data_IF_077937533969
#
_entry.id   IF_077937533969
#
_cell.length_a   1.000
_cell.length_b   1.000
_cell.length_c   1.000
_cell.angle_alpha   90.00
_cell.angle_beta   90.00
_cell.angle_gamma   90.00
#
_symmetry.space_group_name_H-M   'P 1'
#
loop_
_entity.id
_entity.type
_entity.pdbx_description
1 polymer ?
#
# COMPACT_ATOMS: atom_id res chain seq x y z
N UNK A 1 -47.33 -45.03 50.19
CA UNK A 1 -45.96 -44.36 49.95
C UNK A 1 -46.07 -43.05 48.73
N UNK A 2 -46.11 -41.85 48.12
CA UNK A 2 -46.55 -41.49 46.85
C UNK A 2 -45.12 -40.31 46.70
N UNK A 3 -44.22 -41.18 45.77
CA UNK A 3 -42.93 -40.03 45.63
C UNK A 3 -43.50 -38.47 44.39
N UNK A 4 -43.57 -37.68 45.17
CA UNK A 4 -43.64 -36.38 44.11
C UNK A 4 -42.47 -36.25 44.19
N UNK A 5 -42.33 -36.24 42.30
CA UNK A 5 -41.19 -35.43 41.85
C UNK A 5 -41.16 -34.44 41.27
N UNK A 6 -40.23 -32.98 42.26
CA UNK A 6 -40.39 -31.92 41.91
C UNK A 6 -39.60 -31.87 40.48
N UNK A 7 -39.72 -31.48 39.27
CA UNK A 7 -39.37 -30.73 38.24
C UNK A 7 -39.07 -29.33 37.94
N UNK A 8 -37.44 -29.23 38.52
CA UNK A 8 -36.94 -28.02 38.17
C UNK A 8 -36.75 -27.41 36.69
N UNK A 9 -37.47 -27.08 36.19
CA UNK A 9 -37.71 -26.87 34.57
C UNK A 9 -36.48 -25.45 34.57
N UNK A 10 -34.90 -25.40 34.57
CA UNK A 10 -34.11 -23.98 34.12
C UNK A 10 -34.32 -23.86 32.35
N UNK A 11 -35.21 -22.62 32.39
CA UNK A 11 -35.39 -22.29 31.41
C UNK A 11 -34.09 -21.48 30.75
N UNK A 12 -33.15 -22.00 30.27
CA UNK A 12 -31.47 -21.01 29.56
C UNK A 12 -32.60 -20.27 28.08
N UNK A 13 -32.47 -18.95 28.89
CA UNK A 13 -32.64 -18.04 27.55
C UNK A 13 -31.35 -17.75 27.27
N UNK A 14 -31.37 -18.51 25.89
CA UNK A 14 -30.22 -18.27 25.16
C UNK A 14 -30.25 -16.92 24.18
N UNK A 15 -30.20 -16.05 25.27
CA UNK A 15 -29.04 -14.60 24.09
C UNK A 15 -27.90 -15.20 23.40
N UNK A 16 -28.53 -15.87 21.61
CA UNK A 16 -27.60 -15.68 20.96
C UNK A 16 -27.52 -14.35 20.41
N UNK A 17 -26.25 -13.72 21.38
CA UNK A 17 -25.42 -13.40 20.54
C UNK A 17 -24.89 -14.07 18.95
N UNK A 18 -25.70 -13.20 17.71
CA UNK A 18 -25.03 -13.06 16.99
C UNK A 18 -24.11 -12.34 16.87
N UNK A 19 -22.54 -12.80 17.10
CA UNK A 19 -21.32 -12.25 16.54
C UNK A 19 -21.51 -11.90 15.48
N UNK A 20 -20.94 -11.07 15.26
CA UNK A 20 -21.19 -10.48 13.95
C UNK A 20 -19.42 -11.11 13.19
N UNK A 21 -19.60 -12.10 12.09
CA UNK A 21 -18.17 -12.34 12.03
C UNK A 21 -17.90 -11.09 11.39
N UNK A 22 -16.52 -10.63 12.18
CA UNK A 22 -15.47 -9.62 11.40
C UNK A 22 -14.86 -10.36 10.19
N UNK A 23 -14.57 -9.11 9.65
CA UNK A 23 -14.22 -9.54 7.97
C UNK A 23 -12.53 -10.36 7.80
N UNK A 24 -12.46 -11.10 7.67
CA UNK A 24 -11.15 -11.77 7.42
C UNK A 24 -9.77 -10.83 7.36
N UNK A 25 -10.13 -9.23 7.03
CA UNK A 25 -9.22 -8.10 6.19
C UNK A 25 -9.59 -6.98 7.02
N UNK A 26 -8.56 -6.86 7.37
CA UNK A 26 -8.40 -5.09 8.08
C UNK A 26 -8.14 -4.10 7.18
N UNK A 27 -8.29 -2.77 6.96
CA UNK A 27 -7.89 -1.81 6.29
C UNK A 27 -7.91 -1.18 7.69
N UNK A 28 -6.64 -0.11 7.34
CA UNK A 28 -6.64 0.72 8.35
C UNK A 28 -6.84 1.93 7.81
N UNK A 29 -7.51 2.49 8.32
CA UNK A 29 -7.61 4.19 8.28
C UNK A 29 -6.77 4.76 8.84
N UNK A 30 -5.66 5.21 8.39
CA UNK A 30 -4.80 6.33 9.50
C UNK A 30 -5.36 7.81 9.02
N UNK A 31 -6.59 8.03 8.70
CA UNK A 31 -6.76 9.90 9.02
C UNK A 31 -6.22 10.64 9.69
N UNK A 32 -6.26 10.00 11.62
CA UNK A 32 -5.60 10.87 12.07
C UNK A 32 -4.48 11.07 12.09
N UNK A 33 -3.46 9.71 11.93
CA UNK A 33 -1.88 9.58 12.30
C UNK A 33 -1.54 10.56 10.86
N UNK A 34 -1.78 9.35 9.46
CA UNK A 34 -0.82 9.77 8.36
C UNK A 34 -1.23 10.96 7.85
N UNK A 35 -2.88 11.09 7.86
CA UNK A 35 -3.28 12.72 7.04
C UNK A 35 -2.69 13.87 7.95
N UNK A 36 -2.40 13.52 8.71
CA UNK A 36 -2.36 15.06 9.90
C UNK A 36 -0.42 15.11 9.62
N UNK A 37 0.34 14.03 9.51
CA UNK A 37 2.00 13.70 8.81
C UNK A 37 1.49 14.31 7.75
N UNK A 38 1.34 14.08 6.74
CA UNK A 38 1.18 15.29 5.10
C UNK A 38 0.38 16.25 5.26
N UNK A 39 -0.92 16.22 5.89
CA UNK A 39 -1.35 17.94 5.96
C UNK A 39 0.27 19.17 6.76
N UNK A 40 0.73 18.78 7.70
CA UNK A 40 1.75 19.53 8.14
C UNK A 40 2.96 19.02 7.25
N UNK A 41 3.15 18.46 7.01
CA UNK A 41 4.60 18.32 6.13
C UNK A 41 3.87 18.96 4.37
N UNK A 42 2.79 18.86 4.15
CA UNK A 42 2.76 19.85 2.35
C UNK A 42 1.51 20.77 2.42
N UNK A 43 1.24 21.58 3.72
CA UNK A 43 0.01 22.51 3.86
C UNK A 43 -1.37 21.52 4.46
N UNK A 44 -2.15 22.94 4.29
CA UNK A 44 -3.38 21.90 4.72
C UNK A 44 -4.04 22.44 3.07
N UNK A 45 -4.01 23.36 2.53
CA UNK A 45 -4.37 23.21 1.21
C UNK A 45 -3.21 22.06 0.20
N UNK A 46 -2.64 21.49 0.67
CA UNK A 46 -1.43 20.82 -0.22
C UNK A 46 -0.29 21.69 -0.94
N UNK A 47 0.28 21.73 -1.86
CA UNK A 47 0.98 22.75 -2.65
C UNK A 47 0.06 23.04 -4.22
N UNK A 48 -0.87 22.64 -4.14
CA UNK A 48 -1.75 23.02 -5.36
C UNK A 48 -1.84 24.23 -6.02
N UNK A 49 -1.88 25.07 -4.94
CA UNK A 49 -1.30 27.21 -5.19
C UNK A 49 -0.21 26.93 -5.66
N UNK A 50 0.57 26.75 -5.64
CA UNK A 50 2.02 27.58 -5.74
C UNK A 50 3.32 26.07 -6.97
N UNK A 51 2.30 25.59 -8.24
CA UNK A 51 2.72 25.02 -8.55
C UNK A 51 3.29 23.26 -8.21
N UNK A 52 2.84 23.26 -7.20
CA UNK A 52 3.10 21.95 -6.73
C UNK A 52 1.79 21.01 -6.50
N UNK A 53 2.15 19.53 -6.59
CA UNK A 53 1.22 18.66 -7.16
C UNK A 53 0.84 17.40 -5.61
N UNK A 54 1.10 17.68 -4.63
CA UNK A 54 0.60 17.18 -3.24
C UNK A 54 -0.86 17.78 -2.81
N UNK A 55 -1.56 16.82 -1.73
CA UNK A 55 -2.96 17.73 -2.07
C UNK A 55 -3.08 17.84 -0.54
N UNK A 56 -1.70 17.97 0.19
CA UNK A 56 -2.03 17.87 1.93
C UNK A 56 -2.41 16.76 2.47
N UNK A 57 -3.10 16.89 3.42
CA UNK A 57 -4.06 15.91 4.08
C UNK A 57 -4.84 14.65 3.08
N UNK A 58 -5.34 15.33 2.04
CA UNK A 58 -6.21 14.39 1.01
C UNK A 58 -4.86 13.71 0.16
N UNK A 59 -3.45 13.88 0.53
CA UNK A 59 -2.38 12.88 -0.50
C UNK A 59 -2.70 11.26 0.54
N UNK A 60 -3.21 11.17 1.80
CA UNK A 60 -3.21 9.90 2.24
C UNK A 60 -4.74 9.38 1.41
N UNK A 61 -5.35 10.31 1.43
CA UNK A 61 -6.65 9.61 0.71
C UNK A 61 -6.22 8.81 -0.26
N UNK A 62 -5.52 9.85 -1.13
CA UNK A 62 -4.98 8.85 -2.54
C UNK A 62 -4.67 7.21 -2.23
N UNK A 63 -3.71 7.24 -1.83
CA UNK A 63 -2.90 5.88 -1.19
C UNK A 63 -4.63 4.98 -0.35
N UNK A 64 -4.91 5.04 0.33
CA UNK A 64 -6.03 4.33 0.96
C UNK A 64 -7.49 4.10 0.15
N UNK A 65 -7.64 5.34 -0.44
CA UNK A 65 -9.04 4.73 -1.34
C UNK A 65 -8.51 3.74 -3.07
N UNK A 66 -6.80 4.20 -3.37
CA UNK A 66 -6.69 2.92 -4.37
C UNK A 66 -6.58 1.47 -3.71
N UNK A 67 -6.59 1.57 -2.16
CA UNK A 67 -6.71 -0.23 -1.62
C UNK A 67 -7.97 -0.23 -2.02
N UNK A 68 -9.25 0.51 -1.14
CA UNK A 68 -10.92 0.72 -1.23
C UNK A 68 -11.19 0.32 -2.12
N UNK A 69 -10.36 0.48 -3.35
CA UNK A 69 -11.48 0.68 -4.79
C UNK A 69 -10.64 -1.13 -4.78
N UNK A 70 -9.68 -1.53 -4.74
CA UNK A 70 -9.38 -2.86 -5.26
C UNK A 70 -10.07 -3.67 -4.56
N UNK A 71 -10.51 -3.99 -2.66
CA UNK A 71 -11.04 -4.34 -1.88
C UNK A 71 -12.65 -4.54 -2.60
N UNK A 72 -13.21 -3.15 -2.87
CA UNK A 72 -14.43 -3.30 -3.71
C UNK A 72 -14.92 -3.97 -4.88
N UNK A 73 -13.86 -4.36 -5.43
CA UNK A 73 -13.76 -5.46 -6.56
C UNK A 73 -14.87 -5.48 -7.71
N UNK A 74 -16.25 -4.83 -7.63
CA UNK A 74 -17.14 -4.42 -8.73
C UNK A 74 -17.31 -3.52 -9.35
N UNK A 75 -16.96 -2.04 -8.72
CA UNK A 75 -16.78 -1.31 -9.16
C UNK A 75 -15.37 -0.86 -9.70
N UNK A 76 -14.38 -1.56 -10.10
CA UNK A 76 -13.11 -1.57 -10.85
C UNK A 76 -13.73 -2.17 -12.15
N UNK A 77 -14.68 -3.03 -12.87
CA UNK A 77 -15.22 -3.21 -13.97
C UNK A 77 -16.21 -2.19 -14.59
N UNK A 78 -16.77 -1.71 -13.85
CA UNK A 78 -17.67 -0.83 -14.53
C UNK A 78 -17.00 0.71 -14.79
N UNK A 79 -16.55 1.04 -14.31
CA UNK A 79 -15.60 2.71 -14.11
C UNK A 79 -14.24 2.21 -15.55
N UNK A 80 -13.58 0.98 -15.32
CA UNK A 80 -12.57 0.77 -16.03
C UNK A 80 -12.96 0.62 -17.70
N UNK A 81 -14.52 -0.07 -17.70
CA UNK A 81 -15.16 -0.31 -18.73
C UNK A 81 -15.54 1.03 -19.25
N UNK A 82 -16.21 1.82 -18.44
CA UNK A 82 -16.56 3.12 -19.08
C UNK A 82 -15.61 4.45 -19.54
N UNK A 83 -14.21 4.10 -18.55
CA UNK A 83 -13.09 4.80 -18.97
C UNK A 83 -12.05 4.79 -20.27
N UNK A 84 -12.46 3.22 -20.84
CA UNK A 84 -11.79 2.92 -22.15
C UNK A 84 -12.63 2.68 -23.25
N UNK A 85 -13.96 3.48 -23.10
CA UNK A 85 -14.78 3.69 -24.20
C UNK A 85 -15.70 2.07 -24.69
N UNK A 86 -15.55 1.15 -23.35
CA UNK A 86 -16.56 0.10 -24.28
C UNK A 86 -15.83 -1.43 -24.75
N UNK A 87 -14.58 -0.73 -25.02
CA UNK A 87 -13.28 -2.07 -25.75
C UNK A 87 -13.93 -3.54 -24.77
N UNK A 88 -14.75 -4.72 -25.24
CA UNK A 88 -14.48 -5.76 -24.59
C UNK A 88 -13.61 -6.35 -23.69
N UNK A 89 -13.87 -6.15 -22.14
CA UNK A 89 -12.83 -6.76 -21.25
C UNK A 89 -14.27 -7.45 -20.39
N UNK A 90 -14.68 -8.60 -20.83
CA UNK A 90 -15.39 -9.48 -20.62
C UNK A 90 -13.99 -10.46 -19.47
N UNK A 91 -12.56 -10.12 -19.93
CA UNK A 91 -11.60 -10.87 -19.23
C UNK A 91 -11.34 -10.16 -18.26
N UNK A 92 -11.08 -8.89 -18.06
CA UNK A 92 -9.64 -7.94 -17.68
C UNK A 92 -9.64 -7.95 -16.41
N UNK A 93 -10.37 -7.69 -15.31
CA UNK A 93 -10.01 -7.85 -13.79
C UNK A 93 -10.63 -8.91 -13.42
N UNK A 94 -10.48 -9.62 -12.79
CA UNK A 94 -10.55 -10.92 -11.33
C UNK A 94 -11.19 -10.04 -10.83
N UNK A 95 -12.95 -10.18 -10.95
CA UNK A 95 -13.64 -10.07 -9.71
C UNK A 95 -13.21 -10.05 -8.67
N UNK A 96 -12.41 -9.57 -7.62
CA UNK A 96 -11.88 -9.99 -6.35
C UNK A 96 -12.92 -8.86 -5.64
N UNK A 97 -13.99 -9.41 -5.27
CA UNK A 97 -14.23 -9.04 -4.17
C UNK A 97 -14.42 -9.71 -2.43
N UNK A 98 -14.03 -9.01 -1.47
CA UNK A 98 -13.51 -9.51 -0.33
C UNK A 98 -14.01 -8.41 0.57
N UNK A 99 -14.96 -9.65 1.83
CA UNK A 99 -15.40 -8.28 2.96
C UNK A 99 -14.37 -8.16 3.88
N UNK A 100 -13.96 -6.96 3.95
CA UNK A 100 -12.96 -6.06 4.79
C UNK A 100 -13.50 -5.43 5.83
N UNK A 101 -13.28 -4.71 6.97
CA UNK A 101 -13.61 -3.62 7.71
C UNK A 101 -12.28 -2.51 8.08
N UNK A 102 -13.60 -1.30 7.55
CA UNK A 102 -12.93 -0.61 8.18
C UNK A 102 -12.16 -0.14 9.61
N UNK A 103 -10.69 -0.15 9.89
CA UNK A 103 -10.44 -0.08 11.38
C UNK A 103 -9.77 1.08 11.37
N UNK A 104 -9.53 2.11 12.32
CA UNK A 104 -9.17 3.36 12.50
C UNK A 104 -7.83 3.13 13.81
N UNK A 105 -6.83 4.06 13.77
CA UNK A 105 -5.62 4.17 14.31
C UNK A 105 -6.34 3.72 16.09
N UNK A 106 -6.98 3.85 16.64
CA UNK A 106 -7.17 3.93 17.61
C UNK A 106 -7.75 1.97 18.10
N UNK A 107 -7.88 1.79 16.48
CA UNK A 107 -8.19 0.04 16.99
C UNK A 107 -7.12 -1.05 17.11
N UNK A 108 -5.87 -0.24 16.14
CA UNK A 108 -4.39 -1.02 16.34
C UNK A 108 -4.35 -0.96 17.67
N UNK A 109 -4.83 -2.71 18.71
CA UNK A 109 -4.61 -2.70 19.81
C UNK A 109 -4.94 -4.22 19.50
N UNK A 110 -3.83 -4.56 20.68
CA UNK A 110 -4.46 -6.39 20.50
C UNK A 110 -5.34 -7.42 20.46
N UNK A 111 -6.69 -6.72 21.10
CA UNK A 111 -7.90 -7.01 20.94
C UNK A 111 -8.84 -6.61 19.63
N UNK A 112 -8.00 -5.22 18.85
CA UNK A 112 -8.96 -4.69 18.09
C UNK A 112 -8.18 -5.68 16.54
N UNK A 113 -7.36 -6.03 16.51
CA UNK A 113 -6.27 -6.93 15.42
C UNK A 113 -7.17 -8.67 15.59
N UNK A 114 -7.05 -8.70 16.89
CA UNK A 114 -7.12 -10.74 17.16
C UNK A 114 -8.42 -11.34 15.84
N UNK A 115 -9.22 -10.07 15.79
CA UNK A 115 -9.87 -10.47 14.43
C UNK A 115 -9.62 -11.16 13.35
N UNK A 116 -8.60 -10.59 13.03
CA UNK A 116 -8.39 -10.39 11.42
C UNK A 116 -6.95 -11.10 11.34
N UNK A 117 -7.04 -11.56 9.54
CA UNK A 117 -6.17 -12.54 9.44
C UNK A 117 -4.66 -11.86 8.48
N UNK A 118 -5.47 -10.26 7.60
CA UNK A 118 -4.94 -9.85 7.01
C UNK A 118 -5.09 -8.28 7.80
N UNK A 119 -4.00 -7.44 7.18
CA UNK A 119 -4.26 -5.59 7.50
C UNK A 119 -3.48 -5.39 6.97
N UNK A 120 -4.02 -4.50 6.29
CA UNK A 120 -3.34 -3.51 5.05
C UNK A 120 -3.17 -2.05 5.38
N UNK A 121 -1.75 -1.89 5.19
CA UNK A 121 -1.44 0.11 5.40
C UNK A 121 -0.64 0.52 4.09
N UNK A 122 -2.25 1.36 3.90
CA UNK A 122 -2.08 2.04 2.50
C UNK A 122 -0.90 3.18 2.82
N UNK A 123 0.32 3.25 2.73
CA UNK A 123 1.26 4.20 2.71
C UNK A 123 0.91 4.96 4.08
N UNK A 124 0.39 3.86 5.47
CA UNK A 124 0.66 4.75 6.45
C UNK A 124 1.85 5.02 7.36
N UNK A 125 2.17 5.87 6.66
CA UNK A 125 3.57 6.68 7.01
C UNK A 125 3.54 6.95 8.81
N UNK A 126 2.85 7.46 9.37
CA UNK A 126 2.56 7.61 11.08
C UNK A 126 2.16 6.62 11.95
N UNK A 127 2.73 6.14 13.18
CA UNK A 127 2.35 4.75 13.55
C UNK A 127 3.11 5.29 14.99
N UNK A 128 2.36 5.18 15.98
CA UNK A 128 3.04 5.21 17.31
C UNK A 128 4.32 3.77 17.78
N UNK A 129 4.88 4.67 18.88
CA UNK A 129 5.63 2.99 19.01
C UNK A 129 4.66 1.99 19.42
N UNK A 130 3.67 2.14 20.57
CA UNK A 130 2.75 0.88 20.76
C UNK A 130 1.96 0.45 19.44
N UNK A 131 1.49 1.20 18.96
CA UNK A 131 0.65 0.78 17.45
C UNK A 131 1.74 0.05 16.64
N UNK A 132 3.07 0.26 16.50
CA UNK A 132 4.33 -0.26 15.85
C UNK A 132 4.26 -1.74 16.66
N UNK A 133 4.46 -1.65 17.94
CA UNK A 133 4.57 -2.83 18.61
C UNK A 133 3.44 -3.70 18.71
N UNK A 134 2.53 -3.19 18.78
CA UNK A 134 1.20 -3.94 18.44
C UNK A 134 1.19 -5.33 17.45
N UNK A 135 1.37 -4.34 16.19
CA UNK A 135 1.63 -4.75 14.79
C UNK A 135 2.39 -6.41 15.00
N UNK A 136 3.56 -5.46 15.39
CA UNK A 136 4.94 -6.72 15.70
C UNK A 136 4.50 -8.10 16.10
N UNK A 137 3.70 -7.40 17.08
CA UNK A 137 3.56 -8.52 18.05
C UNK A 137 2.05 -9.76 17.25
N UNK A 138 1.40 -8.66 17.00
CA UNK A 138 0.07 -9.70 15.97
C UNK A 138 0.91 -10.61 14.76
N UNK A 139 1.90 -10.06 13.65
CA UNK A 139 2.55 -10.48 12.75
C UNK A 139 2.79 -11.33 13.45
N UNK A 140 4.00 -11.73 14.22
CA UNK A 140 4.63 -13.04 15.06
C UNK A 140 3.95 -13.67 15.46
N UNK A 141 2.57 -13.48 15.61
CA UNK A 141 1.72 -14.86 16.46
C UNK A 141 1.15 -15.57 15.44
N UNK A 142 0.89 -14.78 13.96
CA UNK A 142 0.73 -15.08 12.26
C UNK A 142 -0.25 -14.62 11.73
N UNK A 143 -0.45 -13.01 11.94
CA UNK A 143 -0.95 -12.49 11.54
C UNK A 143 -0.50 -11.74 9.72
N UNK A 144 -1.19 -11.58 8.93
CA UNK A 144 -0.58 -11.46 7.70
C UNK A 144 -0.60 -9.91 7.55
N UNK A 145 0.85 -8.94 7.32
CA UNK A 145 0.82 -7.58 6.94
C UNK A 145 1.06 -7.18 5.24
N UNK A 146 0.25 -6.51 4.64
CA UNK A 146 0.56 -5.51 3.44
C UNK A 146 1.10 -4.10 3.58
N UNK A 147 2.25 -4.12 3.28
CA UNK A 147 2.52 -2.63 3.39
C UNK A 147 3.33 -2.32 2.35
N UNK A 148 2.86 -0.64 2.13
CA UNK A 148 3.26 -0.09 1.03
C UNK A 148 4.32 1.08 1.34
N UNK A 149 5.06 1.36 0.10
CA UNK A 149 6.02 2.89 0.32
C UNK A 149 6.49 2.98 1.27
N UNK A 150 5.65 4.36 1.93
CA UNK A 150 6.29 4.81 3.75
C UNK A 150 5.58 4.13 4.55
N UNK A 151 5.18 3.10 4.48
CA UNK A 151 4.08 2.36 5.86
C UNK A 151 5.36 2.18 7.25
N UNK A 152 4.81 2.87 8.64
CA UNK A 152 5.49 2.28 9.91
C UNK A 152 6.95 2.96 9.48
N UNK A 153 7.63 4.30 8.87
CA UNK A 153 8.66 4.79 9.11
C UNK A 153 8.66 5.92 10.16
N UNK A 154 8.06 6.34 10.08
CA UNK A 154 7.38 7.65 11.40
C UNK A 154 6.68 7.32 11.86
N UNK A 155 7.05 8.22 13.80
CA UNK A 155 6.08 8.26 14.90
C UNK A 155 4.84 9.03 14.73
N UNK A 156 4.17 9.38 15.78
CA UNK A 156 3.10 10.35 15.71
C UNK A 156 4.12 11.32 15.83
N UNK A 157 3.86 12.78 15.12
CA UNK A 157 4.19 14.16 15.91
C UNK A 157 3.41 14.31 16.81
N UNK A 158 3.88 14.61 18.17
CA UNK A 158 3.36 14.70 19.26
C UNK A 158 3.65 16.46 19.38
N UNK A 159 4.51 17.16 18.93
CA UNK A 159 4.82 18.16 18.72
C UNK A 159 5.36 18.96 17.52
N UNK A 160 4.37 19.58 17.25
CA UNK A 160 4.56 20.49 15.53
C UNK A 160 5.37 21.70 15.47
N UNK A 161 5.83 22.30 17.08
CA UNK A 161 6.25 23.31 17.15
C UNK A 161 7.90 22.90 17.41
N UNK A 162 7.96 21.58 17.76
CA UNK A 162 9.37 21.17 17.85
C UNK A 162 10.03 20.93 16.34
N UNK A 163 11.55 21.48 15.97
CA UNK A 163 11.90 22.05 14.99
C UNK A 163 12.58 20.05 14.30
N UNK A 164 12.57 19.30 15.61
CA UNK A 164 13.33 17.98 15.92
C UNK A 164 12.38 17.39 15.60
N UNK A 165 10.92 17.44 15.29
CA UNK A 165 9.55 16.30 15.14
C UNK A 165 9.66 16.99 13.58
N UNK A 166 9.14 18.45 13.69
CA UNK A 166 9.00 18.75 11.93
C UNK A 166 10.00 17.94 11.22
N UNK A 167 10.28 16.89 10.80
CA UNK A 167 10.85 16.04 9.79
C UNK A 167 10.97 16.62 8.65
N UNK A 168 11.77 17.60 7.54
CA UNK A 168 12.11 18.17 6.92
C UNK A 168 12.24 16.64 5.82
N UNK A 169 11.76 15.85 5.69
CA UNK A 169 12.14 14.61 5.23
C UNK A 169 13.82 14.38 5.31
N UNK A 170 14.33 14.55 6.29
CA UNK A 170 15.30 14.63 7.06
C UNK A 170 15.77 13.00 7.30
N UNK A 171 16.94 12.38 6.55
CA UNK A 171 17.40 10.45 7.15
C UNK A 171 17.55 10.60 8.60
N UNK A 172 16.02 9.94 9.09
CA UNK A 172 15.99 9.93 11.26
C UNK A 172 17.71 8.92 11.15
N UNK A 173 18.32 9.33 11.93
CA UNK A 173 19.57 8.84 12.78
C UNK A 173 19.05 7.66 13.87
N UNK A 174 18.92 6.53 13.64
CA UNK A 174 18.78 5.65 14.79
C UNK A 174 17.74 4.45 14.22
N UNK A 175 18.10 3.04 15.21
CA UNK A 175 17.04 2.46 14.98
C UNK A 175 15.79 3.26 15.51
N UNK A 176 15.10 3.17 14.38
CA UNK A 176 13.49 3.42 14.85
C UNK A 176 12.72 2.22 15.35
N UNK A 177 11.49 2.16 16.62
CA UNK A 177 10.78 1.47 16.75
C UNK A 177 9.56 0.71 15.64
N UNK A 178 10.02 1.22 14.09
CA UNK A 178 8.91 1.31 13.75
C UNK A 178 8.83 -0.45 12.49
N UNK A 179 7.90 -0.19 11.64
CA UNK A 179 7.73 -1.54 11.05
C UNK A 179 8.68 -2.17 10.04
N UNK A 180 9.98 -0.93 9.64
CA UNK A 180 10.96 -1.42 8.62
C UNK A 180 11.48 -2.36 9.23
N UNK A 181 11.77 -2.73 10.34
CA UNK A 181 12.18 -4.13 10.88
C UNK A 181 11.46 -5.45 10.39
N UNK A 182 10.31 -5.14 10.27
CA UNK A 182 9.15 -6.61 9.55
C UNK A 182 9.51 -6.93 8.04
N UNK A 183 10.25 -6.13 7.23
CA UNK A 183 10.82 -6.36 5.59
C UNK A 183 12.49 -6.34 6.17
N UNK A 184 12.88 -6.57 6.84
CA UNK A 184 14.35 -6.35 7.05
C UNK A 184 14.88 -5.44 6.02
N UNK A 185 14.79 -3.99 6.16
CA UNK A 185 15.02 -3.02 6.02
C UNK A 185 16.13 -2.08 7.14
N UNK A 186 17.26 -2.86 7.57
CA UNK A 186 17.92 -2.19 9.32
C UNK A 186 18.72 -1.12 8.90
N UNK A 187 18.42 -0.17 7.20
CA UNK A 187 18.89 1.25 7.11
C UNK A 187 18.44 2.11 6.39
N UNK A 188 16.94 2.45 5.84
CA UNK A 188 16.54 3.05 5.16
C UNK A 188 16.29 3.97 6.48
N UNK A 189 16.84 5.23 6.41
CA UNK A 189 16.61 6.50 7.09
C UNK A 189 15.83 7.21 5.62
N UNK A 190 15.23 7.12 4.58
CA UNK A 190 15.05 7.68 3.76
C UNK A 190 13.67 7.63 3.39
N UNK A 191 12.37 7.63 4.40
CA UNK A 191 11.24 8.33 3.62
C UNK A 191 11.48 9.13 2.92
N UNK A 192 11.94 9.41 1.75
CA UNK A 192 11.90 10.33 0.69
C UNK A 192 12.14 10.49 -0.21
N UNK A 193 10.70 10.91 -0.58
CA UNK A 193 10.75 11.62 -1.83
C UNK A 193 12.41 12.02 -2.81
N UNK A 194 13.41 11.02 -2.62
CA UNK A 194 14.83 10.90 -3.36
C UNK A 194 13.98 11.12 -4.54
N UNK A 195 13.82 12.09 -5.51
CA UNK A 195 13.44 12.27 -6.39
C UNK A 195 14.54 12.59 -7.14
N UNK A 196 15.23 11.03 -7.43
CA UNK A 196 16.38 10.89 -7.84
C UNK A 196 15.74 11.77 -9.39
N UNK A 197 16.86 13.08 -9.86
CA UNK A 197 16.91 13.72 -10.49
C UNK A 197 17.89 13.48 -11.98
N UNK A 198 17.72 13.37 -12.70
CA UNK A 198 18.55 13.58 -14.06
C UNK A 198 19.60 14.72 -14.42
N UNK A 199 20.61 14.19 -14.81
CA UNK A 199 21.70 15.43 -15.02
C UNK A 199 20.99 16.77 -15.67
N UNK A 200 20.01 16.42 -16.44
CA UNK A 200 19.13 17.35 -17.06
C UNK A 200 17.93 18.22 -16.38
N UNK A 201 17.68 17.75 -15.29
CA UNK A 201 16.96 18.10 -14.19
C UNK A 201 15.47 17.46 -13.96
N UNK A 202 15.64 17.05 -14.75
CA UNK A 202 13.74 15.89 -14.39
C UNK A 202 14.31 14.85 -13.70
N UNK A 203 13.28 14.25 -13.27
CA UNK A 203 13.30 13.11 -12.52
C UNK A 203 12.99 11.69 -13.28
N UNK A 204 14.01 10.22 -12.78
CA UNK A 204 14.02 9.39 -13.08
C UNK A 204 12.41 8.81 -12.53
N UNK A 205 11.63 8.20 -13.66
CA UNK A 205 10.58 7.07 -13.52
C UNK A 205 11.45 5.60 -12.80
N UNK A 206 10.03 5.16 -12.24
CA UNK A 206 10.50 4.12 -11.32
C UNK A 206 9.74 3.09 -11.49
N UNK A 207 9.96 1.94 -11.99
CA UNK A 207 9.24 0.81 -12.69
C UNK A 207 9.84 -0.59 -12.15
N UNK A 208 9.01 -1.68 -11.91
CA UNK A 208 8.91 -2.42 -10.86
C UNK A 208 9.46 -4.13 -11.98
N UNK A 209 11.25 -4.40 -11.77
CA UNK A 209 11.17 -5.84 -12.79
C UNK A 209 10.80 -6.97 -11.41
N UNK A 210 9.68 -7.93 -11.95
CA UNK A 210 9.53 -8.77 -11.78
C UNK A 210 10.77 -10.06 -11.90
N UNK A 211 11.32 -10.79 -10.77
CA UNK A 211 12.36 -11.76 -11.33
C UNK A 211 11.59 -13.10 -10.76
N UNK A 212 10.76 -13.02 -9.67
CA UNK A 212 10.07 -14.78 -9.39
C UNK A 212 8.71 -14.47 -9.79
N UNK A 213 8.00 -15.20 -10.01
CA UNK A 213 6.54 -15.25 -10.50
C UNK A 213 5.89 -16.46 -9.53
N UNK A 214 5.31 -16.03 -8.50
CA UNK A 214 5.26 -16.85 -7.34
C UNK A 214 4.76 -16.05 -6.08
N UNK A 215 3.49 -16.49 -5.71
CA UNK A 215 2.75 -15.64 -4.67
C UNK A 215 1.99 -14.32 -4.85
N UNK A 216 2.36 -13.76 -4.36
CA UNK A 216 1.98 -11.80 -4.64
C UNK A 216 2.36 -11.67 -6.08
N UNK A 217 3.37 -12.27 -6.43
CA UNK A 217 3.68 -11.88 -8.24
C UNK A 217 3.28 -12.96 -9.19
N UNK A 218 2.65 -13.80 -8.81
CA UNK A 218 1.90 -15.16 -9.56
C UNK A 218 1.14 -14.77 -10.50
N UNK A 219 1.11 -14.48 -11.85
CA UNK A 219 0.59 -14.01 -12.84
C UNK A 219 0.55 -15.14 -14.14
N UNK A 220 -0.38 -15.76 -14.17
CA UNK A 220 -0.22 -17.17 -15.09
C UNK A 220 0.03 -16.63 -16.77
N UNK A 221 -0.65 -14.76 -17.05
CA UNK A 221 -0.59 -14.27 -18.04
C UNK A 221 0.93 -13.68 -18.34
N UNK A 222 1.64 -13.43 -17.65
CA UNK A 222 2.75 -11.99 -17.51
C UNK A 222 4.24 -12.89 -18.10
N UNK A 223 3.77 -14.19 -18.47
CA UNK A 223 5.19 -14.99 -18.75
C UNK A 223 6.17 -14.20 -19.64
N UNK A 224 5.15 -12.79 -19.88
CA UNK A 224 5.98 -12.12 -21.17
C UNK A 224 6.17 -10.88 -20.78
N UNK A 225 5.71 -10.31 -19.57
CA UNK A 225 6.08 -8.71 -19.04
C UNK A 225 6.78 -8.94 -17.62
N UNK A 226 8.09 -8.85 -17.80
CA UNK A 226 8.92 -9.03 -16.69
C UNK A 226 9.45 -7.74 -15.64
N UNK A 227 8.44 -6.56 -16.53
CA UNK A 227 8.78 -4.93 -15.93
C UNK A 227 7.39 -4.62 -15.56
N UNK A 228 6.77 -3.94 -14.57
CA UNK A 228 5.70 -3.43 -14.42
C UNK A 228 6.13 -1.90 -14.55
N UNK A 229 4.90 -1.34 -15.27
CA UNK A 229 5.43 0.37 -15.45
C UNK A 229 4.87 0.99 -14.11
N UNK A 230 5.28 2.05 -13.18
CA UNK A 230 4.61 2.58 -12.37
C UNK A 230 5.04 3.68 -12.48
N UNK A 231 6.38 4.64 -12.78
CA UNK A 231 6.88 6.15 -13.29
C UNK A 231 6.56 6.71 -12.16
N UNK A 232 6.46 6.37 -10.34
CA UNK A 232 6.57 7.23 -9.63
C UNK A 232 7.47 7.10 -8.61
N UNK A 233 7.12 7.63 -7.55
CA UNK A 233 8.35 7.49 -6.45
C UNK A 233 8.45 6.40 -5.74
N UNK A 234 9.53 5.30 -5.24
CA UNK A 234 9.43 4.39 -4.26
C UNK A 234 10.72 4.39 -2.90
N UNK A 235 10.41 4.00 -2.65
CA UNK A 235 12.09 4.13 -1.24
C UNK A 235 13.02 2.67 -1.47
N UNK A 236 13.75 3.46 -1.59
CA UNK A 236 14.82 2.74 -1.79
C UNK A 236 15.48 2.19 -0.80
N UNK A 237 15.13 1.36 -0.98
CA UNK A 237 15.31 0.01 0.22
C UNK A 237 16.87 -0.48 0.34
N UNK A 238 17.69 -1.40 1.49
CA UNK A 238 19.18 -1.24 1.17
C UNK A 238 19.38 -2.19 -0.40
N UNK A 239 19.98 -2.20 -0.82
CA UNK A 239 20.68 -2.72 -1.96
C UNK A 239 20.81 -4.55 -1.59
N UNK A 240 20.32 -5.21 -2.04
CA UNK A 240 20.27 -7.07 -2.05
C UNK A 240 20.64 -7.60 -3.59
N UNK A 241 21.33 -8.88 -3.43
CA UNK A 241 21.63 -9.10 -4.40
C UNK A 241 19.95 -10.17 -5.28
N UNK A 242 20.19 -10.19 -6.40
CA UNK A 242 19.47 -10.21 -7.38
C UNK A 242 18.59 -11.79 -7.01
N UNK A 243 19.61 -12.69 -6.29
CA UNK A 243 18.74 -13.94 -5.67
C UNK A 243 18.44 -13.88 -4.62
N UNK A 244 18.45 -12.83 -3.66
CA UNK A 244 17.86 -12.21 -2.17
C UNK A 244 16.54 -13.13 -2.20
N UNK A 245 16.70 -14.00 -1.06
CA UNK A 245 15.25 -15.37 -1.58
C UNK A 245 14.26 -14.45 -1.03
N UNK A 246 13.93 -13.01 -0.15
CA UNK A 246 12.28 -13.10 -0.13
C UNK A 246 12.42 -11.80 -0.87
N UNK A 247 13.33 -11.15 -2.10
CA UNK A 247 12.65 -10.16 -2.60
C UNK A 247 12.21 -11.11 -3.96
N UNK A 248 10.95 -10.37 -4.24
CA UNK A 248 10.37 -11.23 -5.29
C UNK A 248 10.04 -10.25 -6.79
N UNK A 249 10.96 -8.85 -6.62
CA UNK A 249 10.85 -8.21 -7.70
C UNK A 249 11.83 -6.85 -7.09
N UNK A 250 12.32 -6.20 -7.82
CA UNK A 250 13.53 -4.97 -7.92
C UNK A 250 13.47 -4.25 -8.74
N UNK A 251 13.23 -2.70 -8.17
CA UNK A 251 13.20 -1.19 -8.30
C UNK A 251 14.10 -1.26 -9.95
N UNK A 252 13.20 -0.97 -11.14
CA UNK A 252 14.39 -0.50 -12.21
C UNK A 252 13.90 0.98 -12.77
N UNK A 253 14.89 1.75 -13.45
CA UNK A 253 14.81 3.00 -13.33
C UNK A 253 14.93 3.30 -14.96
N UNK A 254 14.53 4.24 -15.55
CA UNK A 254 13.98 4.56 -17.40
C UNK A 254 15.83 4.89 -18.24
N UNK A 255 16.77 4.46 -17.28
CA UNK A 255 18.32 4.73 -17.60
C UNK A 255 18.87 3.60 -17.10
N UNK A 256 19.95 3.61 -18.41
CA UNK A 256 21.25 2.59 -18.01
C UNK A 256 21.66 2.35 -16.15
N UNK A 257 21.07 1.94 -15.51
CA UNK A 257 21.92 2.18 -14.21
C UNK A 257 22.41 1.00 -13.93
N UNK A 258 22.58 1.10 -14.73
CA UNK A 258 23.89 -0.63 -14.43
C UNK A 258 25.26 -0.05 -13.86
N UNK A 259 26.11 1.19 -14.08
CA UNK A 259 26.25 1.95 -13.34
C UNK A 259 26.60 2.26 -12.22
N UNK A 260 25.29 1.88 -11.18
CA UNK A 260 25.28 2.01 -9.82
C UNK A 260 25.67 0.33 -9.06
N UNK A 261 25.47 -0.43 -10.28
CA UNK A 261 25.66 -1.80 -9.72
C UNK A 261 24.99 -2.13 -8.54
N UNK A 262 23.91 -2.09 -8.07
CA UNK A 262 23.11 -2.17 -7.10
C UNK A 262 21.41 -2.52 -7.20
N UNK A 263 20.64 -3.40 -6.56
CA UNK A 263 19.37 -3.94 -7.16
C UNK A 263 18.65 -3.17 -5.47
N UNK A 264 17.61 -2.74 -5.53
CA UNK A 264 16.88 -2.13 -4.85
C UNK A 264 15.18 -3.24 -4.85
N UNK A 265 15.46 -3.93 -3.99
CA UNK A 265 13.91 -4.89 -3.62
C UNK A 265 12.60 -3.97 -3.80
N UNK A 266 11.58 -4.18 -4.76
CA UNK A 266 10.59 -3.46 -5.33
C UNK A 266 9.49 -4.37 -4.13
N UNK A 267 9.63 -5.45 -4.31
CA UNK A 267 8.32 -6.40 -3.20
C UNK A 267 9.31 -7.32 -2.47
N UNK A 268 8.94 -7.16 -1.54
CA UNK A 268 9.60 -8.19 -0.54
C UNK A 268 8.38 -9.17 -0.23
N UNK A 269 8.47 -10.16 0.16
CA UNK A 269 7.48 -11.48 1.05
C UNK A 269 8.50 -12.02 1.79
N UNK A 270 8.74 -11.75 3.11
CA UNK A 270 8.95 -12.15 4.58
C UNK A 270 8.29 -12.85 5.61
N UNK A 271 8.91 -13.73 6.13
CA UNK A 271 8.48 -14.58 6.93
C UNK A 271 8.69 -14.18 8.40
N UNK A 272 7.85 -13.65 9.01
CA UNK A 272 8.19 -13.19 10.61
C UNK A 272 7.56 -14.22 11.62
N UNK A 273 8.46 -15.19 12.12
CA UNK A 273 7.82 -16.38 12.99
C UNK A 273 6.42 -17.20 12.14
N UNK A 274 5.44 -17.05 12.82
CA UNK A 274 4.03 -17.46 12.27
C UNK A 274 3.55 -16.75 11.11
N UNK A 275 3.95 -15.23 11.49
CA UNK A 275 3.02 -14.41 9.48
C UNK A 275 3.64 -14.05 9.25
N UNK A 276 3.42 -13.77 8.57
CA UNK A 276 4.07 -13.07 7.17
C UNK A 276 4.14 -11.77 6.74
N UNK A 277 4.87 -10.80 5.66
CA UNK A 277 4.78 -9.77 5.18
C UNK A 277 4.91 -9.18 3.86
N UNK A 278 4.06 -8.86 3.28
CA UNK A 278 4.53 -8.54 2.09
C UNK A 278 4.23 -7.04 1.62
N UNK A 279 5.72 -6.57 1.59
CA UNK A 279 6.15 -5.01 1.27
C UNK A 279 6.49 -4.77 -0.13
N UNK A 280 6.10 -3.34 -0.31
CA UNK A 280 5.85 -3.02 -1.74
C UNK A 280 6.57 -2.06 -1.23
N UNK A 281 7.62 -1.42 -2.02
CA UNK A 281 8.43 -0.53 -1.78
C UNK A 281 8.13 0.55 -2.82
N UNK A 282 6.92 0.08 -3.39
CA UNK A 282 6.37 1.19 -4.16
C UNK A 282 5.17 1.53 -3.87
N UNK A 283 3.64 2.43 -4.54
CA UNK A 283 2.51 2.45 -4.12
C UNK A 283 1.84 2.02 -5.00
N UNK A 284 1.63 0.79 -5.81
CA UNK A 284 0.79 0.20 -6.78
C UNK A 284 -0.53 0.90 -6.30
N UNK A 285 -1.34 0.89 -5.33
CA UNK A 285 -2.60 1.84 -4.85
C UNK A 285 -2.99 3.01 -5.26
N UNK A 286 -1.57 3.74 -5.63
CA UNK A 286 -1.32 5.20 -5.84
C UNK A 286 -2.09 5.96 -7.77
N UNK A 287 -1.55 4.56 -8.30
CA UNK A 287 -1.63 4.21 -9.85
C UNK A 287 -3.24 4.33 -9.79
N UNK A 288 -3.68 3.19 -9.14
CA UNK A 288 -5.04 3.29 -9.51
C UNK A 288 -6.14 4.30 -8.86
N UNK A 289 -5.56 5.31 -8.10
CA UNK A 289 -6.23 6.14 -7.28
C UNK A 289 -6.35 7.68 -8.55
N UNK A 290 -5.03 7.60 -9.10
CA UNK A 290 -4.53 8.54 -10.00
C UNK A 290 -5.47 8.35 -11.07
N UNK A 291 -5.61 6.97 -11.68
CA UNK A 291 -6.23 6.52 -12.62
C UNK A 291 -7.84 7.03 -13.04
N UNK A 292 -8.36 6.88 -11.63
CA UNK A 292 -9.77 6.75 -11.55
C UNK A 292 -9.76 8.08 -10.51
N UNK A 293 -9.09 9.19 -10.14
CA UNK A 293 -9.52 10.23 -9.29
C UNK A 293 -9.99 10.58 -8.22
N UNK A 294 -9.75 8.92 -7.58
CA UNK A 294 -9.67 8.81 -6.20
C UNK A 294 -10.47 9.49 -5.12
N UNK A 295 -9.36 10.30 -5.27
CA UNK A 295 -9.06 11.32 -3.86
C UNK A 295 -9.00 12.70 -4.35
N UNK A 296 -8.95 13.02 -5.92
CA UNK A 296 -9.21 14.09 -6.56
C UNK A 296 -7.73 14.39 -6.94
N UNK A 297 -7.30 16.06 -7.80
CA UNK A 297 -6.00 16.32 -7.79
C UNK A 297 -5.84 17.27 -8.31
N UNK A 298 -4.82 18.53 -7.88
CA UNK A 298 -4.72 20.04 -8.48
C UNK A 298 -5.36 20.31 -9.81
N UNK A 299 -5.81 21.50 -9.95
CA UNK A 299 -6.48 21.90 -11.28
C UNK A 299 -5.01 21.67 -12.27
N UNK A 300 -4.15 22.41 -12.11
CA UNK A 300 -2.81 22.12 -12.76
C UNK A 300 -1.98 20.86 -12.23
N UNK A 301 -2.21 20.01 -12.00
CA UNK A 301 -1.49 18.60 -11.71
C UNK A 301 -1.09 18.10 -12.88
N UNK A 302 0.29 18.05 -13.20
CA UNK A 302 0.62 17.42 -14.84
C UNK A 302 1.00 16.16 -15.00
N UNK A 303 0.56 15.56 -14.09
CA UNK A 303 0.29 14.17 -13.84
C UNK A 303 -1.18 13.70 -14.45
N UNK A 304 -2.15 14.82 -14.67
CA UNK A 304 -3.34 14.95 -14.77
C UNK A 304 -3.74 15.37 -16.07
N UNK A 305 -2.93 15.76 -16.95
CA UNK A 305 -3.76 16.06 -18.20
C UNK A 305 -4.80 15.42 -19.56
N UNK A 306 -5.87 15.93 -18.61
CA UNK A 306 -7.06 15.74 -20.20
C UNK A 306 -6.63 14.10 -20.42
N UNK A 307 -6.21 13.14 -20.52
CA UNK A 307 -6.42 12.00 -21.20
C UNK A 307 -5.23 11.30 -21.51
N UNK A 308 -3.82 11.70 -20.57
CA UNK A 308 -2.78 10.50 -20.49
C UNK A 308 -2.35 11.42 -19.52
N UNK A 309 -2.39 10.03 -18.38
CA UNK A 309 -1.80 10.17 -16.96
C UNK A 309 -0.30 10.10 -17.10
N UNK A 310 0.15 10.93 -16.61
CA UNK A 310 1.47 11.17 -17.52
C UNK A 310 2.53 10.85 -15.50
N UNK A 311 2.61 9.90 -15.66
CA UNK A 311 2.95 9.39 -14.00
C UNK A 311 4.47 9.87 -14.08
N UNK A 312 5.08 10.71 -13.93
CA UNK A 312 6.53 11.11 -13.85
C UNK A 312 7.57 11.01 -14.42
N UNK A 313 7.06 10.45 -16.11
CA UNK A 313 7.57 10.61 -17.06
C UNK A 313 7.19 11.59 -17.98
N UNK A 314 8.49 12.51 -18.50
CA UNK A 314 7.92 13.78 -19.61
C UNK A 314 7.19 12.90 -20.48
N UNK A 315 5.99 13.95 -20.50
CA UNK A 315 4.87 13.92 -21.52
C UNK A 315 5.28 13.31 -23.08
N UNK A 316 6.51 13.98 -23.62
CA UNK A 316 7.34 13.85 -24.40
C UNK A 316 8.15 12.08 -24.57
N UNK A 317 8.44 12.03 -22.95
CA UNK A 317 9.24 10.49 -22.94
C UNK A 317 8.22 9.47 -22.83
N UNK A 318 6.62 9.37 -22.54
CA UNK A 318 6.00 8.38 -22.61
C UNK A 318 6.38 7.62 -24.27
N UNK A 319 6.85 6.21 -24.15
CA UNK A 319 7.11 5.75 -24.95
C UNK A 319 5.45 5.62 -26.02
N UNK A 320 5.51 6.19 -27.20
CA UNK A 320 3.85 6.06 -28.12
C UNK A 320 3.71 4.56 -27.80
N UNK A 321 2.78 4.35 -27.47
CA UNK A 321 1.62 2.85 -26.96
C UNK A 321 1.36 2.35 -25.68
N UNK A 322 2.27 3.11 -24.50
CA UNK A 322 1.45 2.81 -23.28
C UNK A 322 -0.11 3.26 -22.75
N UNK A 323 -1.10 2.78 -22.92
CA UNK A 323 -2.27 3.06 -22.60
C UNK A 323 -2.29 3.13 -20.83
N UNK A 324 -3.34 3.87 -20.89
CA UNK A 324 -3.96 3.60 -19.15
C UNK A 324 -3.65 2.17 -18.64
N UNK A 325 -4.79 1.54 -19.43
CA UNK A 325 -4.81 -0.04 -19.70
C UNK A 325 -2.99 -1.10 -19.36
N UNK A 326 -2.31 -0.31 -20.02
CA UNK A 326 -1.65 -1.28 -19.80
C UNK A 326 -0.18 -1.01 -18.24
N UNK A 327 -0.88 0.30 -18.06
CA UNK A 327 -0.21 0.23 -16.42
C UNK A 327 -0.70 -0.05 -15.25
N UNK A 328 -2.31 0.32 -15.62
CA UNK A 328 -3.48 0.48 -14.30
C UNK A 328 -3.42 -1.28 -14.50
N UNK A 329 -3.73 -1.56 -15.04
CA UNK A 329 -4.47 -3.03 -15.07
C UNK A 329 -3.41 -3.91 -14.27
N UNK A 330 -1.80 -3.87 -14.56
CA UNK A 330 -1.19 -4.57 -13.67
C UNK A 330 -0.63 -4.31 -12.10
N UNK A 331 -0.77 -3.10 -11.65
CA UNK A 331 -0.79 -2.79 -10.97
C UNK A 331 -2.13 -3.29 -9.63
N UNK A 332 -3.45 -3.29 -10.34
CA UNK A 332 -4.65 -3.97 -9.67
C UNK A 332 -4.12 -5.31 -9.77
N UNK A 333 -3.82 -6.10 -10.65
CA UNK A 333 -3.78 -7.43 -10.30
C UNK A 333 -2.71 -7.66 -9.63
N UNK A 334 -1.66 -7.39 -9.43
CA UNK A 334 -0.50 -7.51 -8.53
C UNK A 334 -1.24 -7.15 -7.07
N UNK A 335 -1.25 -6.16 -6.98
CA UNK A 335 -2.30 -5.82 -5.44
C UNK A 335 -3.74 -7.14 -5.01
N UNK A 336 -4.43 -7.44 -6.24
CA UNK A 336 -6.00 -8.41 -5.75
C UNK A 336 -4.77 -9.45 -5.56
N UNK A 337 -3.77 -10.28 -6.29
CA UNK A 337 -2.93 -11.53 -6.47
C UNK A 337 -2.30 -11.38 -4.46
N UNK A 338 -2.09 -10.45 -4.36
CA UNK A 338 -1.02 -10.41 -2.97
C UNK A 338 -2.25 -10.30 -2.02
N UNK A 339 -3.45 -9.71 -2.24
CA UNK A 339 -4.47 -10.28 -1.27
C UNK A 339 -4.76 -11.32 -1.01
N UNK A 340 -5.22 -12.27 -1.89
CA UNK A 340 -5.53 -13.67 -2.30
C UNK A 340 -4.58 -14.37 -1.97
N UNK A 341 -3.23 -14.19 -2.33
CA UNK A 341 -2.18 -15.09 -1.57
C UNK A 341 -2.40 -14.90 0.07
N UNK A 342 -2.14 -13.85 0.79
CA UNK A 342 -2.52 -13.58 2.04
C UNK A 342 -3.49 -14.23 2.82
N UNK A 343 -4.59 -14.32 2.19
CA UNK A 343 -5.74 -15.06 2.66
C UNK A 343 -5.99 -16.68 2.47
N UNK A 344 -5.10 -16.93 1.49
CA UNK A 344 -5.41 -18.04 1.17
C UNK A 344 -3.82 -19.02 1.01
N UNK A 345 -2.73 -18.17 1.25
CA UNK A 345 -1.20 -19.23 0.73
C UNK A 345 -1.05 -19.33 -0.42
N UNK A 346 -1.93 -19.10 -1.93
CA UNK A 346 -2.19 -19.77 -3.08
C UNK A 346 -1.62 -18.67 -4.11
#
# INVERSE_FOLDING_TARGET
MKKVVFGVMILLAGFGMELARAADIALLDSSVNTAEFFERRYGPNGACADEGTFLGRNEYERYFRGWEYVLNGQQLNDEFNALIGGADLDEAAPSFESEYDLIEDSDVTPEGLAGYKVLILSNTASLSAEQSGVIHEWVRKGGKLIATFGSGYKDIIENPHDPNEADPLKSQKGATGGLHQLWHDPWTKAFGTQSLTKPDGTHYGIDVKILKNVGPTYLPEWFLQPTLSYGAEANLLVPRPEHFREALAFLTFDLDMSALGRLYPAILLVRVSKGEVVYFAYAPEFVAALAFDLAGHCEDDINYPTGNIALGYDPGDIPNGFSVTDRVKPQLQIMQRTIEYMLTGN
#
